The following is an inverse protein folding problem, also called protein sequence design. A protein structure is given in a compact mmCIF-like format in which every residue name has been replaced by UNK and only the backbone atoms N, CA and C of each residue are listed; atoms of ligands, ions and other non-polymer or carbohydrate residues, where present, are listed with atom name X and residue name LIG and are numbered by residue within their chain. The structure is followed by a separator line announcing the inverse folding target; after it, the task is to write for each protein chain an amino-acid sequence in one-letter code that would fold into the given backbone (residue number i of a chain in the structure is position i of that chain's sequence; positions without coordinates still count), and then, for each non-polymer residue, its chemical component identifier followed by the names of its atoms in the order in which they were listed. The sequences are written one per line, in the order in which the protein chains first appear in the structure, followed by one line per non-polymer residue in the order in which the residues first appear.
data_IF_638204890795
#
_entry.id   IF_638204890795
#
_cell.length_a   1.000
_cell.length_b   1.000
_cell.length_c   1.000
_cell.angle_alpha   90.00
_cell.angle_beta   90.00
_cell.angle_gamma   90.00
#
_symmetry.space_group_name_H-M   'P 1'
#
loop_
_entity.id
_entity.type
_entity.pdbx_description
1 polymer ?
#
# COMPACT_ATOMS: atom_id res chain seq x y z
N UNK A 1 -68.68 62.41 -24.78
CA UNK A 1 -68.75 62.17 -23.52
C UNK A 1 -67.80 61.07 -23.17
N UNK A 2 -66.92 61.20 -22.08
CA UNK A 2 -65.93 60.14 -21.68
C UNK A 2 -65.22 59.20 -22.58
N UNK A 3 -63.81 60.16 -22.10
CA UNK A 3 -62.56 59.74 -21.15
C UNK A 3 -62.25 58.27 -21.37
N UNK A 4 -61.03 57.79 -22.08
CA UNK A 4 -60.10 57.09 -21.44
C UNK A 4 -58.66 57.21 -22.41
N UNK A 5 -57.29 57.57 -21.92
CA UNK A 5 -55.98 57.39 -22.46
C UNK A 5 -55.74 55.80 -21.96
N UNK A 6 -55.09 55.46 -22.82
CA UNK A 6 -54.10 54.12 -22.43
C UNK A 6 -52.74 54.14 -23.36
N UNK A 7 -51.45 53.93 -22.53
CA UNK A 7 -50.54 53.84 -22.90
C UNK A 7 -49.87 53.27 -23.62
N UNK A 8 -48.96 52.86 -23.84
CA UNK A 8 -48.36 51.81 -24.86
C UNK A 8 -46.79 51.40 -23.63
N UNK A 9 -47.34 50.55 -23.18
CA UNK A 9 -46.27 49.82 -22.09
C UNK A 9 -45.71 48.47 -22.52
N UNK A 10 -44.84 48.44 -23.42
CA UNK A 10 -44.40 47.21 -23.98
C UNK A 10 -43.63 46.44 -22.77
N UNK A 11 -44.35 45.59 -22.00
CA UNK A 11 -43.96 44.89 -21.19
C UNK A 11 -43.19 43.50 -22.18
N UNK A 12 -41.45 43.43 -22.01
CA UNK A 12 -40.90 42.68 -22.38
C UNK A 12 -40.72 42.14 -21.65
N UNK A 13 -41.19 40.56 -21.21
CA UNK A 13 -41.18 39.53 -20.08
C UNK A 13 -40.48 38.32 -21.27
N UNK A 14 -39.00 38.70 -21.57
CA UNK A 14 -38.01 37.54 -21.69
C UNK A 14 -37.96 36.74 -20.77
N UNK A 15 -38.69 35.30 -20.74
CA UNK A 15 -38.89 34.22 -20.37
C UNK A 15 -37.60 33.51 -20.79
N UNK A 16 -36.16 33.92 -20.10
CA UNK A 16 -35.39 33.15 -20.08
C UNK A 16 -35.64 31.74 -18.83
N UNK A 17 -35.88 30.73 -19.58
CA UNK A 17 -36.13 29.39 -19.43
C UNK A 17 -34.93 29.20 -19.07
N UNK A 18 -34.28 29.39 -17.98
CA UNK A 18 -33.00 28.67 -17.17
C UNK A 18 -33.34 27.29 -16.76
N UNK A 19 -32.92 26.50 -18.18
CA UNK A 19 -33.28 24.70 -17.88
C UNK A 19 -32.02 25.21 -16.85
N UNK A 20 -32.20 25.04 -15.20
CA UNK A 20 -31.37 24.20 -14.32
C UNK A 20 -31.97 22.91 -14.26
N UNK A 21 -30.56 22.26 -15.51
CA UNK A 21 -30.14 20.87 -15.05
C UNK A 21 -29.37 21.13 -14.06
N UNK A 22 -30.24 21.17 -12.99
CA UNK A 22 -30.20 21.10 -11.51
C UNK A 22 -29.82 19.50 -11.22
N UNK A 23 -27.89 18.81 -11.06
CA UNK A 23 -27.30 18.10 -11.00
C UNK A 23 -28.56 16.80 -11.39
N UNK A 24 -28.20 16.00 -12.59
CA UNK A 24 -28.41 14.66 -12.51
C UNK A 24 -27.69 14.26 -11.50
N UNK A 25 -28.06 13.07 -10.73
CA UNK A 25 -27.21 12.24 -9.93
C UNK A 25 -26.28 11.68 -10.74
N UNK A 26 -25.03 11.53 -10.16
CA UNK A 26 -24.32 10.82 -11.08
C UNK A 26 -24.32 9.77 -10.53
N UNK A 27 -25.41 9.15 -11.28
CA UNK A 27 -25.80 7.26 -11.50
C UNK A 27 -24.05 6.57 -11.20
N UNK A 28 -24.05 5.80 -10.23
CA UNK A 28 -22.70 4.96 -10.19
C UNK A 28 -23.22 4.02 -10.83
N UNK A 29 -21.87 4.17 -11.87
CA UNK A 29 -21.99 3.42 -12.79
C UNK A 29 -20.95 2.18 -12.34
N UNK A 30 -21.74 1.45 -11.97
CA UNK A 30 -21.28 -0.29 -11.65
C UNK A 30 -21.78 -0.98 -12.46
N UNK A 31 -20.69 -1.75 -13.22
CA UNK A 31 -21.26 -2.50 -14.01
C UNK A 31 -20.57 -4.18 -13.89
N UNK A 32 -20.76 -5.26 -14.29
CA UNK A 32 -20.44 -6.19 -14.13
C UNK A 32 -18.64 -6.83 -13.93
N UNK A 33 -18.90 -7.38 -13.14
CA UNK A 33 -17.21 -8.28 -13.43
C UNK A 33 -17.05 -8.83 -14.75
N UNK A 34 -15.86 -8.53 -15.48
CA UNK A 34 -15.80 -9.15 -17.07
C UNK A 34 -14.94 -9.80 -16.95
N UNK A 35 -13.84 -9.75 -16.11
CA UNK A 35 -12.41 -10.44 -15.96
C UNK A 35 -12.31 -11.03 -14.83
N UNK A 36 -10.90 -11.88 -15.10
CA UNK A 36 -10.71 -12.53 -14.04
C UNK A 36 -9.90 -12.04 -12.69
N UNK A 37 -9.76 -12.42 -11.82
CA UNK A 37 -9.33 -10.89 -10.25
C UNK A 37 -8.43 -12.23 -9.75
N UNK A 38 -7.25 -11.34 -9.59
CA UNK A 38 -5.93 -11.85 -8.99
C UNK A 38 -6.20 -10.58 -7.83
N UNK A 39 -5.71 -11.71 -6.85
CA UNK A 39 -5.49 -10.87 -5.59
C UNK A 39 -3.76 -11.86 -4.64
N UNK A 40 -3.37 -10.50 -3.66
CA UNK A 40 -2.94 -11.18 -3.11
C UNK A 40 -2.94 -10.49 -1.39
N UNK A 41 -2.45 -11.58 -0.41
CA UNK A 41 -2.86 -11.10 1.02
C UNK A 41 -1.09 -10.97 1.62
N UNK A 42 -1.04 -9.78 2.35
CA UNK A 42 0.18 -8.93 2.67
C UNK A 42 -0.31 -8.32 3.66
N UNK A 43 1.06 -8.26 4.41
CA UNK A 43 1.09 -6.54 5.91
C UNK A 43 1.35 -5.67 4.89
N UNK A 44 0.70 -4.60 5.79
CA UNK A 44 1.46 -3.12 5.28
C UNK A 44 0.58 -2.29 5.94
N UNK A 45 1.08 -0.67 5.65
CA UNK A 45 0.31 -0.06 7.04
C UNK A 45 -0.78 0.56 6.12
N UNK A 46 -1.52 1.16 7.28
CA UNK A 46 -2.55 2.07 6.64
C UNK A 46 -2.01 3.26 5.42
N UNK A 47 -1.20 4.01 6.12
CA UNK A 47 -0.60 5.49 5.33
C UNK A 47 0.54 5.38 5.53
N UNK A 48 1.61 5.67 4.47
CA UNK A 48 2.76 5.56 4.44
C UNK A 48 3.75 6.20 5.53
N UNK A 49 3.18 7.07 5.86
CA UNK A 49 3.99 8.19 7.06
C UNK A 49 3.62 8.10 8.61
N UNK A 50 2.84 7.18 8.51
CA UNK A 50 2.38 6.68 10.14
C UNK A 50 3.77 5.49 11.11
N UNK A 51 3.62 5.62 12.05
CA UNK A 51 4.39 4.49 12.95
C UNK A 51 3.38 4.07 13.48
N UNK A 52 2.88 2.73 12.72
CA UNK A 52 1.91 1.86 13.25
C UNK A 52 2.50 0.55 13.04
N UNK A 53 1.96 -0.37 13.71
CA UNK A 53 2.21 -1.64 13.57
C UNK A 53 1.27 -2.45 12.25
N UNK A 54 1.90 -3.16 11.02
CA UNK A 54 1.40 -3.49 10.32
C UNK A 54 0.06 -4.54 10.42
N UNK A 55 -0.81 -4.47 9.36
CA UNK A 55 -2.25 -4.86 9.25
C UNK A 55 -1.89 -5.91 8.23
N UNK A 56 -2.68 -6.92 8.33
CA UNK A 56 -3.17 -7.87 7.00
C UNK A 56 -3.72 -6.94 6.37
N UNK A 57 -3.79 -7.38 4.72
CA UNK A 57 -4.62 -6.94 3.54
C UNK A 57 -4.52 -7.88 2.55
N UNK A 58 -5.57 -7.49 1.59
CA UNK A 58 -5.61 -8.79 0.42
C UNK A 58 -6.07 -7.32 -0.57
N UNK A 59 -4.86 -7.37 -1.36
CA UNK A 59 -5.39 -6.88 -2.89
C UNK A 59 -5.68 -7.58 -3.78
N UNK A 60 -6.68 -6.86 -4.34
CA UNK A 60 -7.38 -7.38 -5.67
C UNK A 60 -7.28 -6.75 -6.96
N UNK A 61 -6.75 -6.85 -7.88
CA UNK A 61 -6.88 -6.51 -9.45
C UNK A 61 -7.27 -7.20 -10.09
N UNK A 62 -8.31 -6.73 -11.62
CA UNK A 62 -8.55 -7.51 -12.35
C UNK A 62 -7.16 -7.63 -13.43
N UNK A 63 -7.34 -8.76 -14.26
CA UNK A 63 -5.83 -9.04 -15.31
C UNK A 63 -6.70 -8.03 -16.63
N UNK A 64 -8.19 -7.37 -16.84
CA UNK A 64 -8.43 -6.40 -18.05
C UNK A 64 -7.57 -5.25 -17.32
N UNK A 65 -7.26 -4.54 -18.04
CA UNK A 65 -6.79 -3.56 -18.72
C UNK A 65 -8.00 -2.44 -18.69
N UNK A 66 -8.29 -1.27 -17.90
CA UNK A 66 -8.95 -0.53 -18.57
C UNK A 66 -8.82 0.65 -18.58
N UNK A 67 -10.03 1.60 -19.23
CA UNK A 67 -9.56 3.07 -19.44
C UNK A 67 -9.00 4.54 -18.96
N UNK A 68 -8.94 3.99 -17.35
CA UNK A 68 -8.70 4.82 -16.20
C UNK A 68 -8.36 4.23 -15.50
N UNK A 69 -7.06 4.53 -14.59
CA UNK A 69 -6.48 3.44 -13.88
C UNK A 69 -6.86 3.29 -12.00
N UNK A 70 -8.06 4.75 -11.81
CA UNK A 70 -9.08 4.34 -10.60
C UNK A 70 -10.44 3.76 -10.72
N UNK A 71 -10.69 2.94 -11.74
CA UNK A 71 -11.38 1.72 -11.99
C UNK A 71 -11.51 0.94 -10.70
N UNK A 72 -12.21 0.70 -10.10
CA UNK A 72 -12.03 -0.20 -8.83
C UNK A 72 -13.23 -1.10 -8.24
N UNK A 73 -12.50 -2.57 -8.14
CA UNK A 73 -13.20 -3.95 -7.73
C UNK A 73 -14.35 -3.36 -6.42
N UNK A 74 -15.62 -3.20 -6.75
CA UNK A 74 -16.59 -3.05 -5.37
C UNK A 74 -16.74 -4.07 -4.65
N UNK A 75 -16.56 -3.98 -3.77
CA UNK A 75 -16.70 -5.07 -2.81
C UNK A 75 -18.03 -5.09 -1.46
N UNK A 76 -18.15 -6.36 -0.79
CA UNK A 76 -18.81 -5.87 0.79
C UNK A 76 -17.49 -7.20 1.30
N UNK A 77 -17.74 -6.99 2.77
CA UNK A 77 -16.69 -8.08 2.76
C UNK A 77 -17.13 -8.30 4.57
N UNK A 78 -16.74 -9.52 5.11
CA UNK A 78 -17.33 -9.57 6.60
C UNK A 78 -16.24 -10.82 7.03
N UNK A 79 -15.45 -10.56 8.33
CA UNK A 79 -15.10 -11.25 8.96
C UNK A 79 -15.11 -11.86 9.95
N UNK A 80 -15.06 -13.31 10.03
CA UNK A 80 -15.97 -13.96 11.18
C UNK A 80 -14.98 -14.84 11.87
N UNK A 81 -14.47 -15.06 13.15
CA UNK A 81 -13.98 -16.51 13.68
C UNK A 81 -12.90 -16.98 12.76
N UNK A 82 -13.65 -18.03 11.85
CA UNK A 82 -12.35 -18.14 10.82
C UNK A 82 -12.43 -18.30 9.61
N UNK A 83 -13.04 -17.39 8.90
CA UNK A 83 -14.34 -16.95 7.63
C UNK A 83 -13.79 -15.83 7.51
N UNK A 84 -13.78 -15.64 6.22
CA UNK A 84 -13.57 -14.25 5.26
C UNK A 84 -13.99 -13.98 4.19
N UNK A 85 -15.15 -13.31 4.40
CA UNK A 85 -16.07 -13.63 3.28
C UNK A 85 -16.32 -12.54 2.37
N UNK A 86 -15.94 -11.99 0.82
CA UNK A 86 -15.62 -11.18 0.09
C UNK A 86 -16.10 -11.28 -1.14
N UNK A 87 -18.03 -10.40 -0.89
CA UNK A 87 -18.83 -10.56 -2.25
C UNK A 87 -18.26 -9.63 -3.22
N UNK A 88 -18.04 -9.37 -4.48
CA UNK A 88 -17.25 -9.07 -5.77
C UNK A 88 -19.20 -8.34 -5.77
N UNK A 89 -19.14 -6.95 -5.33
CA UNK A 89 -20.33 -6.49 -6.34
C UNK A 89 -20.27 -5.95 -7.67
N UNK A 90 -19.43 -5.70 -8.36
CA UNK A 90 -19.30 -5.40 -9.29
C UNK A 90 -18.06 -4.27 -10.00
N UNK A 91 -17.37 -3.76 -11.11
CA UNK A 91 -17.09 -2.24 -10.94
C UNK A 91 -17.36 -1.36 -11.25
N UNK A 92 -17.06 -0.32 -10.26
CA UNK A 92 -17.50 0.67 -10.12
C UNK A 92 -15.75 1.67 -11.11
N UNK A 93 -17.10 2.50 -12.39
CA UNK A 93 -16.12 3.39 -12.59
C UNK A 93 -16.52 5.00 -12.16
N UNK A 94 -15.33 5.55 -11.74
CA UNK A 94 -15.53 6.93 -11.51
C UNK A 94 -15.92 7.90 -12.23
N UNK A 95 -16.55 8.90 -11.71
CA UNK A 95 -17.00 9.88 -12.83
C UNK A 95 -16.04 10.65 -13.10
N UNK A 96 -15.00 11.10 -12.81
CA UNK A 96 -13.63 11.37 -13.01
C UNK A 96 -12.58 10.34 -13.73
N UNK A 97 -12.22 10.45 -14.77
CA UNK A 97 -11.36 9.45 -15.17
C UNK A 97 -9.83 9.71 -14.97
N UNK A 98 -8.88 9.01 -14.73
CA UNK A 98 -7.57 9.47 -14.57
C UNK A 98 -6.85 8.82 -15.89
N UNK A 99 -6.36 9.13 -16.23
CA UNK A 99 -6.03 9.44 -17.63
C UNK A 99 -4.97 8.24 -18.38
N UNK A 100 -4.59 7.69 -16.82
CA UNK A 100 -3.80 6.36 -17.57
C UNK A 100 -4.90 5.11 -17.35
N UNK A 101 -3.98 4.31 -18.10
CA UNK A 101 -4.31 2.58 -18.59
C UNK A 101 -3.82 2.06 -17.21
N UNK A 102 -5.41 1.26 -16.59
CA UNK A 102 -4.83 0.32 -15.23
C UNK A 102 -5.60 -0.59 -15.08
N UNK A 103 -5.71 -1.70 -14.08
CA UNK A 103 -6.60 -2.94 -14.14
C UNK A 103 -7.49 -1.77 -13.34
N UNK A 104 -8.91 -2.29 -12.91
CA UNK A 104 -9.61 -2.06 -11.56
C UNK A 104 -9.09 -2.79 -10.39
N UNK A 105 -8.91 -2.10 -9.29
CA UNK A 105 -8.60 -2.48 -8.11
C UNK A 105 -8.81 -2.42 -6.97
N UNK A 106 -8.94 -2.99 -6.00
CA UNK A 106 -9.28 -2.74 -4.17
C UNK A 106 -8.20 -3.18 -3.62
N UNK A 107 -7.78 -2.34 -2.43
CA UNK A 107 -7.15 -2.97 -0.97
C UNK A 107 -8.68 -3.02 0.00
N UNK A 108 -8.58 -4.23 0.99
CA UNK A 108 -9.34 -4.61 1.58
C UNK A 108 -8.33 -4.97 3.27
N UNK A 109 -8.62 -4.06 4.15
CA UNK A 109 -7.77 -4.62 5.61
C UNK A 109 -8.63 -5.65 5.82
N UNK A 110 -7.97 -6.21 6.46
CA UNK A 110 -8.29 -7.38 7.51
C UNK A 110 -8.14 -7.33 8.34
N UNK A 111 -7.17 -6.37 9.08
CA UNK A 111 -6.42 -6.06 10.55
C UNK A 111 -5.43 -6.59 10.96
N UNK A 112 -5.55 -7.17 12.42
CA UNK A 112 -4.43 -8.03 12.88
C UNK A 112 -5.19 -9.55 12.89
N UNK A 113 -4.56 -9.97 12.11
CA UNK A 113 -5.06 -11.60 11.86
C UNK A 113 -4.02 -12.23 12.44
N UNK A 114 -4.30 -13.81 12.95
CA UNK A 114 -3.55 -14.82 13.20
C UNK A 114 -4.15 -16.07 13.29
N UNK A 115 -3.73 -17.00 12.98
CA UNK A 115 -4.59 -18.61 12.90
C UNK A 115 -4.47 -18.95 11.31
N UNK A 116 -5.51 -19.95 11.19
CA UNK A 116 -6.15 -20.48 9.94
C UNK A 116 -7.45 -19.99 9.65
N UNK A 117 -7.93 -20.02 8.22
CA UNK A 117 -8.96 -18.98 8.07
C UNK A 117 -9.15 -19.88 6.71
N UNK A 118 -10.37 -19.44 6.68
CA UNK A 118 -11.21 -19.76 4.73
C UNK A 118 -11.60 -18.77 4.33
N UNK A 119 -10.70 -18.14 2.64
CA UNK A 119 -11.22 -17.49 2.48
C UNK A 119 -12.29 -17.79 1.31
N UNK A 120 -13.64 -16.66 0.91
CA UNK A 120 -14.19 -16.81 0.14
C UNK A 120 -14.81 -15.64 -0.69
N UNK A 121 -14.24 -15.87 -2.08
CA UNK A 121 -13.74 -15.03 -2.99
C UNK A 121 -15.22 -15.58 -3.95
N UNK A 122 -16.28 -14.64 -4.40
CA UNK A 122 -17.72 -14.98 -4.29
C UNK A 122 -18.42 -13.59 -5.47
N UNK A 123 -19.27 -14.16 -6.39
CA UNK A 123 -19.99 -13.15 -6.99
C UNK A 123 -21.28 -14.13 -7.77
N UNK A 124 -22.32 -13.18 -8.17
CA UNK A 124 -23.85 -13.92 -8.53
C UNK A 124 -23.17 -15.07 -9.23
N UNK A 125 -22.16 -15.55 -9.80
CA UNK A 125 -21.79 -16.40 -11.09
C UNK A 125 -20.83 -17.15 -10.29
N UNK A 126 -20.07 -16.98 -9.35
CA UNK A 126 -19.08 -18.18 -9.03
C UNK A 126 -18.72 -17.89 -7.50
N UNK A 127 -18.54 -19.16 -7.07
CA UNK A 127 -17.66 -19.03 -5.49
C UNK A 127 -16.45 -20.15 -5.21
N UNK A 128 -15.32 -18.91 -5.14
CA UNK A 128 -14.17 -19.57 -4.91
C UNK A 128 -13.64 -19.67 -3.56
N UNK A 129 -12.61 -20.47 -3.30
CA UNK A 129 -12.36 -20.92 -1.77
C UNK A 129 -10.84 -21.00 -2.03
N UNK A 130 -10.47 -20.35 -0.81
CA UNK A 130 -8.98 -20.57 -0.69
C UNK A 130 -8.79 -20.47 0.60
N UNK A 131 -7.30 -21.09 1.34
CA UNK A 131 -6.89 -21.42 2.66
C UNK A 131 -6.20 -20.20 2.89
N UNK A 132 -5.74 -20.19 4.09
CA UNK A 132 -5.10 -18.97 4.38
C UNK A 132 -4.70 -19.42 6.32
N UNK A 133 -3.21 -19.18 6.41
CA UNK A 133 -2.67 -19.46 7.70
C UNK A 133 -1.77 -18.29 7.88
N UNK A 134 -1.85 -17.85 8.55
CA UNK A 134 -1.21 -16.56 9.34
C UNK A 134 -0.67 -17.45 10.22
N UNK A 135 1.05 -16.89 10.34
CA UNK A 135 1.91 -17.16 11.63
C UNK A 135 2.05 -15.99 12.05
N UNK A 136 3.24 -16.27 13.15
CA UNK A 136 3.90 -14.95 13.78
C UNK A 136 4.86 -14.41 12.33
N UNK A 137 5.42 -15.54 11.32
CA UNK A 137 6.44 -15.30 10.75
C UNK A 137 5.82 -15.16 9.35
N UNK A 138 5.00 -15.92 8.63
CA UNK A 138 4.34 -16.21 7.53
C UNK A 138 3.19 -15.93 7.24
N UNK A 139 2.63 -15.55 6.28
CA UNK A 139 1.59 -15.36 5.49
C UNK A 139 1.52 -16.31 4.06
N UNK A 140 0.67 -17.84 4.31
CA UNK A 140 0.55 -18.88 3.82
C UNK A 140 -0.73 -18.73 3.03
N UNK A 141 -1.24 -18.59 1.56
CA UNK A 141 -2.34 -18.53 0.75
C UNK A 141 -1.99 -19.75 -0.12
N UNK A 142 -2.87 -21.01 0.07
CA UNK A 142 -3.21 -22.07 -0.90
C UNK A 142 -4.78 -22.23 -1.23
N UNK A 143 -4.90 -22.59 -2.09
CA UNK A 143 -5.79 -22.86 -3.18
C UNK A 143 -5.68 -22.90 -4.66
N UNK A 144 -6.93 -23.78 -5.01
CA UNK A 144 -6.53 -23.90 -6.68
C UNK A 144 -6.76 -22.25 -7.36
N UNK A 145 -6.17 -22.55 -8.86
CA UNK A 145 -6.89 -21.36 -9.62
C UNK A 145 -7.57 -21.80 -10.27
N UNK A 146 -8.71 -20.53 -10.69
CA UNK A 146 -10.00 -20.70 -11.22
C UNK A 146 -10.17 -20.19 -12.67
N UNK A 147 -10.77 -20.57 -13.48
CA UNK A 147 -11.43 -19.42 -14.25
C UNK A 147 -11.79 -17.87 -14.23
N UNK A 148 -12.41 -17.57 -12.71
CA UNK A 148 -12.33 -16.23 -11.96
C UNK A 148 -11.29 -15.77 -11.13
N UNK A 149 -10.61 -16.44 -10.40
CA UNK A 149 -9.75 -16.09 -9.16
C UNK A 149 -8.44 -16.74 -9.09
N UNK A 150 -7.73 -15.99 -8.98
CA UNK A 150 -6.18 -16.38 -9.02
C UNK A 150 -5.42 -15.49 -7.82
N UNK A 151 -4.48 -16.69 -7.02
CA UNK A 151 -3.59 -16.00 -5.69
C UNK A 151 -2.11 -15.63 -6.60
N UNK A 152 -1.45 -14.55 -6.31
CA UNK A 152 -0.41 -14.29 -6.74
C UNK A 152 0.60 -14.44 -6.05
N UNK A 153 0.27 -14.96 -4.75
CA UNK A 153 1.84 -14.86 -3.43
C UNK A 153 1.27 -16.54 -2.83
N UNK A 154 1.70 -17.31 -2.79
CA UNK A 154 1.43 -18.44 -2.13
C UNK A 154 2.00 -18.45 -0.32
N UNK A 155 3.20 -17.86 -0.83
CA UNK A 155 4.30 -17.76 1.08
C UNK A 155 4.79 -16.00 0.89
N UNK A 156 4.69 -15.27 1.63
CA UNK A 156 5.17 -14.24 2.30
C UNK A 156 5.99 -14.15 3.74
N UNK A 157 6.78 -13.41 3.98
CA UNK A 157 7.14 -13.09 5.17
C UNK A 157 6.26 -12.04 6.07
N UNK A 158 5.90 -12.02 7.27
CA UNK A 158 5.57 -11.13 7.77
C UNK A 158 6.48 -10.14 8.47
N UNK A 159 6.42 -9.00 8.75
CA UNK A 159 7.58 -7.92 9.49
C UNK A 159 7.84 -8.99 10.64
N UNK A 160 9.32 -8.80 11.09
CA UNK A 160 9.42 -9.69 12.04
C UNK A 160 9.30 -8.36 13.09
N UNK A 161 8.74 -8.87 14.52
CA UNK A 161 9.16 -7.49 15.32
C UNK A 161 10.50 -7.74 15.93
N UNK A 162 10.12 -6.12 16.35
CA UNK A 162 11.27 -5.29 16.53
C UNK A 162 12.61 -6.09 16.16
N UNK A 163 12.37 -5.39 14.44
CA UNK A 163 13.26 -5.57 13.64
C UNK A 163 13.24 -4.09 12.54
N UNK A 164 14.69 -4.13 12.32
CA UNK A 164 14.80 -3.66 10.81
C UNK A 164 15.55 -3.50 9.56
N UNK A 165 14.96 -2.89 8.45
CA UNK A 165 15.85 -2.80 7.39
C UNK A 165 16.96 -1.46 7.27
N UNK A 166 18.21 -2.33 7.10
CA UNK A 166 19.35 -1.22 6.89
C UNK A 166 19.47 -0.88 5.04
N UNK A 167 19.26 0.16 4.64
CA UNK A 167 19.39 0.48 3.05
C UNK A 167 20.66 1.68 3.06
N UNK A 168 21.26 0.88 2.17
CA UNK A 168 22.63 1.77 1.88
C UNK A 168 22.81 1.79 0.57
N UNK A 169 23.06 3.12 -0.08
CA UNK A 169 22.81 3.55 -1.42
C UNK A 169 24.04 4.60 -1.42
N UNK A 170 25.17 4.40 -2.18
CA UNK A 170 26.38 5.40 -2.54
C UNK A 170 27.16 5.28 -3.79
N UNK A 171 28.14 6.21 -4.04
CA UNK A 171 29.11 5.65 -5.45
C UNK A 171 29.69 4.54 -4.79
N UNK A 172 30.21 3.87 -5.64
CA UNK A 172 31.17 2.52 -5.30
C UNK A 172 32.56 3.12 -4.25
N UNK A 173 33.23 4.23 -4.30
CA UNK A 173 34.22 4.53 -3.54
C UNK A 173 34.08 4.16 -2.05
N UNK A 174 33.04 4.62 -2.08
CA UNK A 174 32.28 4.94 -0.71
C UNK A 174 31.41 3.44 -0.01
N UNK A 175 31.58 2.61 -0.35
CA UNK A 175 30.81 1.08 -0.06
C UNK A 175 31.03 0.35 1.19
N UNK A 176 32.69 0.97 1.83
CA UNK A 176 32.84 0.60 3.17
C UNK A 176 32.33 1.44 4.19
N UNK A 177 31.79 2.66 3.87
CA UNK A 177 30.34 3.10 4.66
C UNK A 177 29.21 2.31 5.44
N UNK A 178 28.80 1.56 4.08
CA UNK A 178 27.92 0.35 4.89
C UNK A 178 28.42 -0.14 6.16
N UNK A 179 29.32 -0.77 6.37
CA UNK A 179 30.18 -2.16 7.33
C UNK A 179 30.23 -1.16 8.32
N UNK A 180 30.64 0.07 8.03
CA UNK A 180 31.69 1.33 8.93
C UNK A 180 30.44 1.35 9.76
N UNK A 181 29.04 1.97 9.16
CA UNK A 181 28.33 2.29 9.92
C UNK A 181 27.29 1.49 11.18
N UNK A 182 27.32 0.00 10.49
CA UNK A 182 26.94 -1.18 11.04
C UNK A 182 27.96 -1.42 12.40
N UNK A 183 29.09 -1.61 11.94
CA UNK A 183 30.16 -1.20 13.22
C UNK A 183 29.69 -0.48 14.28
N UNK A 184 29.93 0.47 13.97
CA UNK A 184 29.34 1.95 15.11
C UNK A 184 28.17 1.93 15.05
N UNK A 185 26.77 1.37 14.71
CA UNK A 185 25.92 1.37 15.73
C UNK A 185 25.82 -0.35 16.20
N UNK A 186 26.68 -1.09 16.22
CA UNK A 186 26.29 -2.22 17.07
C UNK A 186 27.26 -2.01 18.32
N UNK A 187 28.18 -0.81 18.43
CA UNK A 187 28.94 -0.43 19.78
C UNK A 187 27.85 0.01 20.70
N UNK A 188 26.82 0.49 20.15
CA UNK A 188 25.55 1.66 21.24
C UNK A 188 24.31 0.84 21.67
N UNK A 189 24.10 0.08 20.37
CA UNK A 189 22.56 -1.45 20.66
C UNK A 189 23.44 -2.39 20.12
N UNK A 190 22.61 -3.55 21.06
CA UNK A 190 22.59 -4.92 20.42
C UNK A 190 21.69 -4.69 19.52
N UNK A 191 22.76 -5.62 17.89
CA UNK A 191 21.68 -5.99 17.25
C UNK A 191 22.37 -7.19 16.63
N UNK A 192 21.53 -8.04 15.82
CA UNK A 192 21.59 -9.24 15.18
C UNK A 192 21.09 -9.24 13.98
N UNK A 193 22.04 -9.54 13.14
CA UNK A 193 21.75 -9.86 11.60
C UNK A 193 20.69 -11.29 11.32
N UNK A 194 19.65 -11.29 10.56
CA UNK A 194 19.16 -12.17 10.27
C UNK A 194 19.00 -11.96 8.76
N UNK A 195 18.51 -13.53 8.10
CA UNK A 195 18.55 -13.43 6.92
C UNK A 195 16.75 -13.84 6.30
N UNK A 196 15.85 -13.32 5.41
CA UNK A 196 14.85 -14.13 5.14
C UNK A 196 15.07 -15.39 4.14
N UNK A 197 13.94 -16.62 4.03
CA UNK A 197 14.34 -17.80 3.06
C UNK A 197 14.22 -17.51 1.54
N UNK A 198 14.36 -17.62 0.85
CA UNK A 198 13.94 -17.32 -0.53
C UNK A 198 12.77 -18.35 -1.20
N UNK A 199 12.11 -18.99 0.27
CA UNK A 199 10.79 -19.66 -0.50
C UNK A 199 9.37 -18.50 0.10
N UNK A 200 10.15 -17.41 0.59
CA UNK A 200 8.75 -16.19 0.23
C UNK A 200 9.36 -14.86 0.30
N UNK A 201 8.19 -14.27 -0.64
CA UNK A 201 8.32 -12.71 -0.20
C UNK A 201 8.71 -11.63 0.64
N UNK A 202 9.98 -11.24 0.27
CA UNK A 202 10.02 -10.53 1.74
C UNK A 202 9.26 -8.85 1.91
N UNK A 203 9.25 -8.43 3.23
CA UNK A 203 7.84 -7.46 3.29
C UNK A 203 8.79 -6.39 3.86
N UNK A 204 9.92 -6.20 3.26
CA UNK A 204 11.00 -5.07 3.61
C UNK A 204 11.31 -4.61 1.82
N UNK A 205 12.16 -3.59 2.17
CA UNK A 205 12.48 -2.95 0.76
C UNK A 205 13.94 -3.72 0.52
N UNK A 206 14.87 -4.21 -0.73
CA UNK A 206 15.06 -5.07 -0.45
C UNK A 206 16.87 -4.35 -1.09
N UNK A 207 16.57 -2.66 -1.36
CA UNK A 207 17.64 -1.97 -1.50
C UNK A 207 16.89 -0.37 -1.38
N UNK A 208 18.26 0.79 -1.53
CA UNK A 208 18.02 2.22 -1.55
C UNK A 208 17.65 2.32 -2.63
N UNK A 209 17.50 2.31 -3.32
CA UNK A 209 16.99 2.58 -5.15
C UNK A 209 17.85 3.86 -5.60
N UNK A 210 18.72 3.95 -6.73
CA UNK A 210 18.38 5.09 -7.02
C UNK A 210 20.08 6.32 -6.97
N UNK A 211 20.77 5.08 -6.88
CA UNK A 211 22.41 4.86 -6.35
C UNK A 211 23.25 4.56 -7.15
N UNK A 212 25.09 5.06 -7.37
CA UNK A 212 25.62 4.15 -8.25
C UNK A 212 25.92 2.84 -8.11
N UNK A 213 26.16 2.42 -6.39
CA UNK A 213 25.57 1.35 -5.55
C UNK A 213 24.68 1.26 -4.82
N UNK A 214 23.58 0.18 -5.12
CA UNK A 214 22.52 0.50 -4.20
C UNK A 214 22.77 -1.71 -3.69
N UNK A 215 23.60 -1.45 -2.18
CA UNK A 215 23.90 -2.38 -1.56
C UNK A 215 22.41 -2.95 -1.34
N UNK A 216 22.71 -4.61 -1.49
CA UNK A 216 21.23 -5.40 -0.62
C UNK A 216 21.44 -5.27 0.74
N UNK A 217 19.95 -4.98 1.04
CA UNK A 217 19.55 -4.14 1.91
C UNK A 217 20.47 -5.57 3.71
N UNK A 218 20.51 -5.27 4.35
CA UNK A 218 20.62 -5.90 5.41
C UNK A 218 19.35 -5.72 6.71
N UNK A 219 18.94 -7.00 7.28
CA UNK A 219 18.11 -7.21 8.37
C UNK A 219 18.57 -7.39 9.46
N UNK A 220 17.85 -6.72 10.80
CA UNK A 220 18.45 -6.15 11.70
C UNK A 220 17.75 -6.54 13.59
N UNK A 221 17.35 -7.50 14.12
CA UNK A 221 16.56 -7.36 15.41
C UNK A 221 17.56 -6.62 16.35
N UNK A 222 16.35 -5.61 17.36
CA UNK A 222 16.67 -5.02 18.34
C UNK A 222 16.11 -5.37 19.41
N UNK A 223 16.81 -5.10 20.94
CA UNK A 223 16.08 -5.59 21.62
C UNK A 223 14.75 -4.57 22.37
N UNK A 224 14.87 -3.78 22.30
CA UNK A 224 13.97 -2.66 22.56
C UNK A 224 13.64 -1.45 21.69
N UNK A 225 12.64 -0.96 21.56
CA UNK A 225 11.97 0.72 21.22
C UNK A 225 13.24 1.70 21.84
N UNK A 226 13.67 1.68 22.48
CA UNK A 226 14.84 2.47 23.13
C UNK A 226 15.79 2.38 22.35
N UNK A 227 16.25 0.91 21.90
CA UNK A 227 17.55 0.88 20.85
C UNK A 227 17.25 1.27 19.90
N UNK A 228 16.09 1.20 19.30
CA UNK A 228 15.73 1.46 18.25
C UNK A 228 15.91 3.60 18.19
N UNK A 229 15.25 4.27 18.79
CA UNK A 229 15.33 5.36 19.33
C UNK A 229 16.81 5.97 19.19
N UNK A 230 17.85 4.99 19.58
CA UNK A 230 18.96 5.49 19.73
C UNK A 230 19.74 5.74 18.71
N UNK A 231 19.46 4.64 17.29
CA UNK A 231 20.14 4.73 16.32
C UNK A 231 20.15 6.02 15.61
N UNK A 232 19.07 7.13 15.53
CA UNK A 232 18.63 8.47 15.01
C UNK A 232 20.22 9.38 15.40
N UNK A 233 20.47 9.69 16.70
CA UNK A 233 21.49 9.98 17.37
C UNK A 233 22.73 9.17 17.18
N UNK A 234 22.99 8.08 16.62
CA UNK A 234 24.20 7.24 15.86
C UNK A 234 24.84 7.73 14.53
N UNK A 235 23.49 7.95 13.73
CA UNK A 235 23.76 7.78 12.24
C UNK A 235 23.90 9.82 12.13
N UNK A 236 23.41 10.22 13.29
CA UNK A 236 23.60 11.77 13.49
C UNK A 236 25.25 11.85 13.27
N UNK A 237 25.39 11.50 14.85
CA UNK A 237 27.24 11.53 14.88
C UNK A 237 28.24 11.06 13.72
N UNK A 238 27.74 9.53 13.45
CA UNK A 238 28.60 9.26 12.13
C UNK A 238 28.43 10.10 11.07
N UNK A 239 27.46 10.45 10.27
CA UNK A 239 27.39 11.44 9.30
C UNK A 239 28.02 12.60 9.87
N UNK A 240 28.02 13.50 11.02
CA UNK A 240 28.77 14.42 11.25
C UNK A 240 30.38 14.56 11.28
N UNK A 241 30.79 13.30 11.55
CA UNK A 241 32.51 12.71 11.41
C UNK A 241 32.79 12.40 10.05
N UNK A 242 32.05 12.68 9.31
CA UNK A 242 32.49 11.97 8.17
C UNK A 242 32.20 13.69 7.25
N UNK A 243 33.06 13.89 6.61
CA UNK A 243 33.36 15.43 5.80
C UNK A 243 32.07 16.10 5.06
N UNK A 244 31.15 16.95 5.18
CA UNK A 244 30.20 17.80 4.64
C UNK A 244 29.75 17.62 3.38
N UNK A 245 30.95 17.31 2.50
CA UNK A 245 30.24 16.74 1.28
C UNK A 245 29.83 15.53 0.80
N UNK A 246 28.58 15.10 2.08
CA UNK A 246 27.60 13.90 2.13
C UNK A 246 26.22 13.91 1.24
N UNK A 247 26.65 14.48 0.23
CA UNK A 247 25.50 13.72 -0.84
C UNK A 247 26.09 12.79 -1.90
N UNK A 248 27.20 11.97 -1.64
CA UNK A 248 27.52 10.80 -2.13
C UNK A 248 27.12 9.49 -1.64
N UNK A 249 26.79 9.16 -0.24
CA UNK A 249 26.01 8.34 0.11
C UNK A 249 24.61 8.20 0.66
N UNK A 250 23.99 7.43 1.40
CA UNK A 250 22.54 7.55 1.28
C UNK A 250 22.42 6.55 2.52
N UNK A 251 21.58 6.74 3.78
CA UNK A 251 21.22 5.59 4.75
C UNK A 251 19.57 6.01 4.91
N UNK A 252 19.30 4.69 5.02
CA UNK A 252 17.77 4.82 5.34
C UNK A 252 17.59 3.37 6.15
N UNK A 253 17.02 3.83 7.42
CA UNK A 253 16.46 2.80 8.49
C UNK A 253 14.91 2.90 8.49
N UNK A 254 14.42 1.38 8.42
CA UNK A 254 12.66 1.31 8.23
C UNK A 254 12.64 0.20 8.83
N UNK A 255 11.84 0.37 10.44
CA UNK A 255 11.30 -0.80 11.23
C UNK A 255 10.24 -1.48 10.60
N UNK A 256 10.07 -2.09 11.63
CA UNK A 256 9.02 -3.15 11.52
C UNK A 256 7.40 -2.29 11.51
N UNK A 257 7.72 -1.43 12.48
CA UNK A 257 6.22 -0.06 12.87
C UNK A 257 6.42 0.73 11.80
N UNK A 258 7.34 0.74 10.15
CA UNK A 258 7.14 1.71 9.39
C UNK A 258 7.94 3.25 10.15
N UNK A 259 8.26 3.49 11.52
CA UNK A 259 9.91 3.70 11.79
C UNK A 259 10.52 4.29 10.93
N UNK A 260 11.07 5.42 9.98
CA UNK A 260 12.30 5.74 9.18
C UNK A 260 13.39 6.94 9.86
N UNK A 261 14.21 5.78 9.56
CA UNK A 261 15.43 7.15 9.95
C UNK A 261 16.57 7.29 8.61
N UNK A 262 16.29 8.43 8.85
CA UNK A 262 17.01 8.86 6.93
C UNK A 262 18.20 9.96 7.23
N UNK A 263 19.36 9.72 6.53
CA UNK A 263 20.12 10.17 6.56
C UNK A 263 20.56 11.55 6.40
N UNK A 264 19.86 11.82 5.35
CA UNK A 264 19.13 13.22 4.66
C UNK A 264 18.20 14.58 5.04
N UNK A 265 17.90 13.96 6.30
CA UNK A 265 17.14 14.51 7.07
C UNK A 265 17.91 15.48 8.41
N UNK A 266 19.08 15.23 8.52
CA UNK A 266 20.58 15.91 9.08
C UNK A 266 21.02 16.90 8.91
#
# INVERSE_FOLDING_TARGET
MKIIKNIIFTLSCIVISASCDLLESDETKVTALDSKVEFKIFESYETLNKVEEPKVYIEMKTEKIYGCFNFSILTEQSISSNKIDIQILGIYKPGVCLTALGPASRRIRLGSLSGVYEITIRNNQFNDKYNLLITDSLIISDGKDTDNTKSLTSFLHRYPQNSFAYLFGSLDSLKYFREEFIDTLSTVINIEEFFFSEFASIPYLESSQGHQYDAPAKYFNYESEEDFNRIEGVMKSFIEKQSPENSSYSISIINWKNQKIRSWLF
#
